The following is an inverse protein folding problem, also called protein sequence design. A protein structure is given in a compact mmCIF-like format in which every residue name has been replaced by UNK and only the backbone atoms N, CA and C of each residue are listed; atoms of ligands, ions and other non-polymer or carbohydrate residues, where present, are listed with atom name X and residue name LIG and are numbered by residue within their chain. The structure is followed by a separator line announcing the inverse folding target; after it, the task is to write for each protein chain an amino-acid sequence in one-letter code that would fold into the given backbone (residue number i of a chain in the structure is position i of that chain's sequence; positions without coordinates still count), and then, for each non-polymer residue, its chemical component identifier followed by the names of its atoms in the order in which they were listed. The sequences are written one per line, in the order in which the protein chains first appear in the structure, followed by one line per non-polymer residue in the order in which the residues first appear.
data_IF_318720519096
#
_entry.id   IF_318720519096
#
_cell.length_a   1.000
_cell.length_b   1.000
_cell.length_c   1.000
_cell.angle_alpha   90.00
_cell.angle_beta   90.00
_cell.angle_gamma   90.00
#
_symmetry.space_group_name_H-M   'P 1'
#
loop_
_entity.id
_entity.type
_entity.pdbx_description
1 polymer ?
#
# COMPACT_ATOMS: atom_id res chain seq x y z
N UNK A 1 -8.17 -49.49 61.78
CA UNK A 1 -9.11 -50.57 60.74
C UNK A 1 -8.32 -50.11 59.50
N UNK A 2 -7.57 -51.43 59.23
CA UNK A 2 -7.86 -52.55 58.34
C UNK A 2 -8.26 -52.27 57.00
N UNK A 3 -7.80 -52.93 56.04
CA UNK A 3 -7.58 -53.43 54.74
C UNK A 3 -9.33 -52.65 53.60
N UNK A 4 -8.86 -52.44 52.90
CA UNK A 4 -8.46 -53.11 51.37
C UNK A 4 -7.71 -53.21 50.19
N UNK A 5 -7.26 -53.62 49.54
CA UNK A 5 -6.71 -53.73 47.84
C UNK A 5 -7.64 -54.63 47.37
N UNK A 6 -8.24 -53.77 46.70
CA UNK A 6 -8.78 -54.92 44.99
C UNK A 6 -8.65 -54.11 44.15
N UNK A 7 -8.12 -54.26 42.91
CA UNK A 7 -8.19 -55.64 42.14
C UNK A 7 -9.45 -55.38 41.47
N UNK A 8 -9.38 -54.74 40.78
CA UNK A 8 -10.72 -55.08 39.31
C UNK A 8 -10.18 -54.60 37.93
N UNK A 9 -9.40 -55.68 37.49
CA UNK A 9 -8.71 -55.94 35.99
C UNK A 9 -9.75 -56.17 35.45
N UNK A 10 -10.11 -55.49 34.14
CA UNK A 10 -11.09 -56.56 32.83
C UNK A 10 -12.48 -55.66 33.18
N UNK A 11 -12.31 -54.91 32.20
CA UNK A 11 -13.41 -54.41 30.94
C UNK A 11 -12.44 -54.32 29.93
N UNK A 12 -12.86 -55.59 28.65
CA UNK A 12 -12.59 -55.97 27.92
C UNK A 12 -13.34 -54.33 26.41
N UNK A 13 -13.55 -53.50 27.22
CA UNK A 13 -14.14 -52.49 25.96
C UNK A 13 -13.17 -52.34 25.10
N UNK A 14 -13.03 -52.81 23.79
CA UNK A 14 -12.69 -52.97 22.77
C UNK A 14 -12.80 -51.74 22.33
N UNK A 15 -11.19 -50.91 22.28
CA UNK A 15 -11.38 -49.17 21.63
C UNK A 15 -11.81 -50.05 20.31
N UNK A 16 -12.83 -49.82 19.82
CA UNK A 16 -13.60 -49.94 18.46
C UNK A 16 -13.05 -48.24 17.57
N UNK A 17 -11.49 -48.49 17.43
CA UNK A 17 -11.03 -47.03 17.23
C UNK A 17 -11.98 -46.89 15.65
N UNK A 18 -12.75 -46.16 15.86
CA UNK A 18 -13.69 -45.56 14.99
C UNK A 18 -13.08 -44.69 13.42
N UNK A 19 -11.52 -45.12 12.81
CA UNK A 19 -11.03 -44.91 11.39
C UNK A 19 -12.14 -44.04 10.80
N UNK A 20 -12.31 -42.97 10.76
CA UNK A 20 -12.62 -42.21 9.66
C UNK A 20 -12.22 -43.14 8.51
N UNK A 21 -12.82 -44.30 7.54
CA UNK A 21 -11.64 -45.10 6.78
C UNK A 21 -12.43 -44.05 5.97
N UNK A 22 -11.40 -42.97 5.45
CA UNK A 22 -11.57 -42.45 4.22
C UNK A 22 -11.99 -43.04 3.24
N UNK A 23 -13.18 -42.93 2.70
CA UNK A 23 -14.04 -43.09 1.35
C UNK A 23 -13.44 -43.46 0.30
N UNK A 24 -12.36 -44.69 -0.08
CA UNK A 24 -11.89 -45.14 -1.32
C UNK A 24 -12.69 -44.93 -2.58
N UNK A 25 -13.53 -43.90 -2.25
CA UNK A 25 -13.51 -43.44 -3.56
C UNK A 25 -12.16 -43.00 -4.54
N UNK A 26 -11.96 -43.97 -5.09
CA UNK A 26 -11.23 -44.04 -6.40
C UNK A 26 -11.40 -42.41 -6.72
N UNK A 27 -10.31 -41.41 -6.83
CA UNK A 27 -10.51 -40.08 -7.56
C UNK A 27 -10.32 -41.26 -9.26
N UNK A 28 -11.77 -40.42 -9.74
CA UNK A 28 -11.92 -41.80 -11.25
C UNK A 28 -10.67 -41.09 -11.90
N UNK A 29 -9.37 -42.03 -12.15
CA UNK A 29 -8.45 -41.65 -12.64
C UNK A 29 -8.65 -41.91 -14.06
N UNK A 30 -10.22 -41.75 -14.83
CA UNK A 30 -10.54 -42.12 -15.76
C UNK A 30 -10.93 -40.44 -16.18
N UNK A 31 -10.78 -39.72 -15.50
CA UNK A 31 -11.00 -38.64 -15.57
C UNK A 31 -9.48 -37.88 -15.89
N UNK A 32 -9.26 -38.44 -17.28
CA UNK A 32 -8.44 -37.36 -17.92
C UNK A 32 -9.18 -36.44 -18.35
N UNK A 33 -9.19 -35.19 -17.88
CA UNK A 33 -9.42 -34.21 -17.63
C UNK A 33 -9.11 -33.95 -18.86
N UNK A 34 -10.19 -33.11 -20.05
CA UNK A 34 -9.44 -33.03 -21.09
C UNK A 34 -8.63 -31.69 -21.25
N UNK A 35 -8.05 -31.55 -22.17
CA UNK A 35 -6.90 -30.48 -22.20
C UNK A 35 -8.12 -28.96 -21.54
N UNK A 36 -9.32 -29.18 -22.20
CA UNK A 36 -10.00 -27.48 -21.64
C UNK A 36 -9.78 -27.87 -20.19
N UNK A 37 -10.14 -28.61 -19.43
CA UNK A 37 -10.30 -28.82 -18.04
C UNK A 37 -9.24 -28.78 -17.14
N UNK A 38 -7.90 -28.75 -17.74
CA UNK A 38 -6.73 -28.21 -17.01
C UNK A 38 -6.51 -27.26 -17.11
N UNK A 39 -6.78 -26.52 -18.66
CA UNK A 39 -6.33 -25.21 -18.81
C UNK A 39 -7.50 -24.37 -17.84
N UNK A 40 -8.63 -24.87 -17.83
CA UNK A 40 -9.90 -24.27 -17.06
C UNK A 40 -9.18 -23.99 -15.67
N UNK A 41 -8.78 -25.41 -14.97
CA UNK A 41 -7.88 -25.68 -13.41
C UNK A 41 -6.64 -24.66 -13.54
N UNK A 42 -6.25 -24.65 -14.04
CA UNK A 42 -4.70 -23.42 -14.19
C UNK A 42 -5.43 -22.03 -14.23
N UNK A 43 -6.23 -21.66 -14.84
CA UNK A 43 -7.00 -20.27 -15.01
C UNK A 43 -7.25 -20.03 -13.73
N UNK A 44 -8.30 -20.93 -13.09
CA UNK A 44 -8.62 -20.84 -11.94
C UNK A 44 -7.96 -20.60 -10.45
N UNK A 45 -6.82 -20.99 -10.60
CA UNK A 45 -5.82 -21.19 -9.89
C UNK A 45 -4.92 -19.55 -9.77
N UNK A 46 -4.22 -19.23 -11.22
CA UNK A 46 -4.01 -18.49 -11.28
C UNK A 46 -4.62 -17.03 -10.95
N UNK A 47 -6.00 -17.42 -11.47
CA UNK A 47 -7.72 -15.92 -10.76
C UNK A 47 -7.27 -16.25 -9.58
N UNK A 48 -6.92 -16.77 -8.56
CA UNK A 48 -7.05 -17.01 -7.06
C UNK A 48 -5.56 -16.24 -6.33
N UNK A 49 -4.80 -16.57 -7.08
CA UNK A 49 -3.15 -15.91 -6.71
C UNK A 49 -3.39 -14.79 -7.32
N UNK A 50 -3.75 -14.15 -8.07
CA UNK A 50 -3.91 -12.47 -8.50
C UNK A 50 -4.81 -12.00 -7.70
N UNK A 51 -5.87 -12.72 -7.09
CA UNK A 51 -6.96 -11.82 -6.03
C UNK A 51 -6.38 -12.08 -4.60
N UNK A 52 -5.28 -13.06 -4.09
CA UNK A 52 -4.70 -13.26 -3.07
C UNK A 52 -3.58 -11.95 -2.86
N UNK A 53 -2.69 -11.57 -4.17
CA UNK A 53 -1.87 -10.73 -4.50
C UNK A 53 -2.11 -9.26 -3.89
N UNK A 54 -3.27 -8.95 -4.57
CA UNK A 54 -4.26 -7.58 -4.71
C UNK A 54 -4.55 -7.37 -3.29
N UNK A 55 -5.09 -8.43 -2.86
CA UNK A 55 -5.62 -8.50 -1.54
C UNK A 55 -4.77 -7.91 -0.28
N UNK A 56 -3.68 -8.94 -0.68
CA UNK A 56 -2.38 -8.42 0.42
C UNK A 56 -1.86 -6.70 0.34
N UNK A 57 -1.86 -6.85 -1.47
CA UNK A 57 -1.25 -5.07 -1.68
C UNK A 57 -2.17 -4.31 -0.87
N UNK A 58 -3.66 -4.58 -1.54
CA UNK A 58 -4.39 -3.33 -0.56
C UNK A 58 -4.38 -3.58 1.01
N UNK A 59 -4.65 -4.55 1.31
CA UNK A 59 -3.97 -4.40 3.28
C UNK A 59 -2.77 -3.69 3.30
N UNK A 60 -1.62 -4.20 2.69
CA UNK A 60 -0.04 -3.50 3.36
C UNK A 60 -0.78 -2.03 2.52
N UNK A 61 -1.29 -1.30 1.59
CA UNK A 61 -1.33 -0.49 1.26
C UNK A 61 -2.16 0.73 1.75
N UNK A 62 -3.01 -0.17 2.51
CA UNK A 62 -4.49 1.03 3.72
C UNK A 62 -3.57 1.10 4.79
N UNK A 63 -2.41 0.36 5.41
CA UNK A 63 -1.67 0.53 6.33
C UNK A 63 -0.41 1.39 5.83
N UNK A 64 -0.13 1.74 5.15
CA UNK A 64 0.77 2.77 4.95
C UNK A 64 -0.34 4.11 4.50
N UNK A 65 -0.95 3.92 3.74
CA UNK A 65 -2.17 4.92 3.58
C UNK A 65 -2.57 5.42 5.06
N UNK A 66 -3.11 4.40 6.01
CA UNK A 66 -3.40 5.13 7.15
C UNK A 66 -2.00 6.48 7.92
N UNK A 67 -1.18 5.75 8.08
CA UNK A 67 0.18 6.14 8.53
C UNK A 67 0.18 7.69 7.98
N UNK A 68 0.20 7.44 6.77
CA UNK A 68 0.36 8.98 5.92
C UNK A 68 -0.96 9.50 6.42
N UNK A 69 -2.01 9.45 5.95
CA UNK A 69 -2.87 10.20 6.92
C UNK A 69 -2.57 11.16 8.36
N UNK A 70 -2.60 9.86 9.39
CA UNK A 70 -2.05 10.34 10.18
C UNK A 70 -1.27 11.40 10.79
N UNK A 71 0.33 11.09 9.61
CA UNK A 71 1.23 11.85 9.53
C UNK A 71 0.70 13.12 9.13
N UNK A 72 0.08 12.97 7.87
CA UNK A 72 -0.39 14.25 7.42
C UNK A 72 -0.97 15.10 8.16
N UNK A 73 -2.10 14.49 8.78
CA UNK A 73 -2.71 14.63 9.57
C UNK A 73 -2.50 15.64 10.87
N UNK A 74 -1.47 15.05 11.63
CA UNK A 74 -0.45 15.85 13.04
C UNK A 74 0.17 16.74 11.61
N UNK A 75 1.25 16.83 10.79
CA UNK A 75 1.79 17.64 10.61
C UNK A 75 0.24 18.87 9.91
N UNK A 76 -0.46 18.78 9.50
CA UNK A 76 -1.47 19.87 8.90
C UNK A 76 -2.02 20.63 10.30
N UNK A 77 -2.25 19.90 11.52
CA UNK A 77 -2.13 20.42 12.70
C UNK A 77 -1.16 21.25 13.51
N UNK A 78 -0.01 20.59 13.44
CA UNK A 78 1.05 21.26 13.69
C UNK A 78 1.46 22.15 13.08
N UNK A 79 1.19 22.55 11.65
CA UNK A 79 1.56 24.16 10.67
C UNK A 79 0.29 24.54 11.30
N UNK A 80 -1.25 24.40 10.90
CA UNK A 80 -1.49 25.42 11.57
C UNK A 80 -1.19 25.69 13.34
N UNK A 81 -1.23 25.09 14.13
CA UNK A 81 -0.44 25.92 15.44
C UNK A 81 0.37 26.67 15.68
N UNK A 82 1.78 26.22 14.43
CA UNK A 82 2.67 26.86 13.99
C UNK A 82 2.50 28.41 13.07
N UNK A 83 1.61 28.62 12.47
CA UNK A 83 0.77 29.54 11.42
C UNK A 83 0.39 30.44 12.45
N UNK A 84 -0.40 30.07 13.51
CA UNK A 84 -0.89 31.37 13.99
C UNK A 84 -0.39 31.49 15.38
N UNK A 85 0.60 30.45 15.82
CA UNK A 85 1.69 30.85 16.72
C UNK A 85 2.85 31.92 16.54
N UNK A 86 3.16 31.59 15.00
CA UNK A 86 4.13 33.28 14.36
C UNK A 86 3.41 34.49 14.53
N UNK A 87 2.33 34.52 14.46
CA UNK A 87 1.51 36.03 14.62
C UNK A 87 1.82 36.32 16.28
N UNK A 88 2.27 36.21 17.66
CA UNK A 88 2.31 36.29 18.53
C UNK A 88 3.61 35.92 18.90
N UNK A 89 5.06 35.21 18.31
CA UNK A 89 6.22 35.23 18.10
C UNK A 89 6.41 36.60 17.50
N UNK A 90 6.29 37.09 16.63
CA UNK A 90 6.98 38.17 15.80
C UNK A 90 6.34 39.41 16.58
N UNK A 91 4.87 39.72 17.11
CA UNK A 91 4.38 40.27 18.12
C UNK A 91 5.35 40.54 19.42
N UNK A 92 5.87 39.33 19.73
CA UNK A 92 6.75 39.33 21.18
C UNK A 92 7.68 39.92 20.51
N UNK A 93 8.62 39.37 19.07
CA UNK A 93 9.88 40.24 18.56
C UNK A 93 9.83 41.53 18.82
N UNK A 94 8.73 42.54 18.27
CA UNK A 94 8.75 43.92 18.03
C UNK A 94 8.72 44.39 19.39
N UNK A 95 8.11 43.42 20.35
CA UNK A 95 7.88 44.35 21.78
C UNK A 95 9.06 44.11 22.69
N UNK A 96 10.08 43.08 22.43
CA UNK A 96 11.64 42.82 22.93
C UNK A 96 12.19 43.72 22.36
N UNK A 97 12.28 43.94 21.22
CA UNK A 97 12.80 45.10 20.66
C UNK A 97 12.58 46.64 21.47
N UNK A 98 11.70 47.03 21.60
CA UNK A 98 11.11 48.21 22.06
C UNK A 98 11.56 47.98 23.68
N UNK A 99 12.19 46.99 24.50
CA UNK A 99 13.51 47.21 25.46
C UNK A 99 14.57 48.29 24.75
N UNK A 100 15.11 48.53 23.42
CA UNK A 100 16.04 48.71 23.45
C UNK A 100 15.36 50.25 22.20
N UNK A 101 14.84 50.26 21.95
CA UNK A 101 14.25 51.18 20.58
C UNK A 101 12.70 51.75 20.69
N UNK A 102 12.77 52.41 19.77
CA UNK A 102 11.34 53.35 19.98
C UNK A 102 10.13 52.24 19.25
N UNK A 103 9.01 52.01 20.15
CA UNK A 103 7.97 51.04 19.59
C UNK A 103 7.57 51.20 18.31
N UNK A 104 7.60 52.39 17.61
CA UNK A 104 7.04 52.29 16.40
C UNK A 104 8.32 51.57 15.03
N UNK A 105 9.50 51.79 15.71
CA UNK A 105 10.86 51.40 14.96
C UNK A 105 10.50 50.02 14.85
N UNK A 106 11.07 49.48 16.49
CA UNK A 106 11.21 47.56 16.67
C UNK A 106 10.02 47.39 15.80
N UNK A 107 8.48 47.93 15.33
CA UNK A 107 7.68 47.28 14.45
C UNK A 107 7.93 46.67 12.85
N UNK A 108 8.81 48.13 12.83
CA UNK A 108 9.04 48.40 11.57
C UNK A 108 10.63 47.88 11.20
N UNK A 109 11.73 47.54 12.16
CA UNK A 109 12.11 46.48 11.87
C UNK A 109 11.96 44.63 11.73
N UNK A 110 10.37 44.44 12.42
CA UNK A 110 10.60 42.85 12.77
C UNK A 110 9.52 43.10 10.94
N UNK A 111 8.81 43.56 10.66
CA UNK A 111 8.45 43.82 9.75
C UNK A 111 8.71 43.25 8.23
N UNK A 112 10.09 44.86 8.17
CA UNK A 112 11.10 44.50 7.28
C UNK A 112 11.71 42.73 7.43
N UNK A 113 12.15 42.48 8.63
CA UNK A 113 12.52 40.53 8.59
C UNK A 113 11.96 39.51 7.93
N UNK A 114 10.32 40.29 8.53
CA UNK A 114 9.36 39.10 7.24
C UNK A 114 9.30 39.27 6.02
N UNK A 115 9.39 40.13 5.77
CA UNK A 115 9.20 40.40 4.00
C UNK A 115 10.93 39.84 3.73
N UNK A 116 11.58 39.96 4.27
CA UNK A 116 13.03 39.09 3.90
C UNK A 116 12.98 37.79 4.09
N UNK A 117 12.37 36.86 5.01
CA UNK A 117 12.02 36.00 5.22
C UNK A 117 11.30 35.58 4.65
N UNK A 118 9.81 35.96 4.23
CA UNK A 118 8.83 35.73 3.35
C UNK A 118 9.39 35.36 1.39
N UNK A 119 10.29 36.62 1.54
CA UNK A 119 11.28 36.52 0.06
C UNK A 119 12.10 35.10 0.43
N UNK A 120 12.78 34.90 0.85
CA UNK A 120 13.69 34.12 1.00
C UNK A 120 12.67 32.58 0.54
N UNK A 121 11.96 31.95 1.75
CA UNK A 121 10.97 31.23 1.38
C UNK A 121 10.39 30.65 0.47
N UNK A 122 9.88 32.03 -0.28
CA UNK A 122 9.00 32.46 -1.65
C UNK A 122 10.31 31.39 -2.51
N UNK A 123 11.01 32.08 -2.97
CA UNK A 123 12.06 31.89 -3.83
C UNK A 123 12.69 30.11 -3.55
N UNK A 124 12.89 29.85 -2.22
CA UNK A 124 13.31 28.48 -2.13
C UNK A 124 12.36 27.47 -2.34
N UNK A 125 10.73 27.75 -1.78
CA UNK A 125 9.86 27.06 -2.46
C UNK A 125 9.68 27.00 -4.22
N UNK A 126 9.60 28.11 -4.59
CA UNK A 126 9.60 27.85 -6.44
C UNK A 126 10.54 27.21 -6.66
N UNK A 127 11.73 27.54 -6.01
CA UNK A 127 13.07 26.51 -6.86
C UNK A 127 12.52 25.30 -6.48
N UNK A 128 12.35 24.59 -5.40
CA UNK A 128 11.74 22.84 -5.44
C UNK A 128 10.37 22.74 -6.40
N UNK A 129 9.57 23.86 -6.28
CA UNK A 129 8.16 23.26 -7.47
C UNK A 129 8.87 23.10 -8.88
N UNK A 130 9.66 24.30 -8.93
CA UNK A 130 9.95 24.43 -10.50
C UNK A 130 11.30 22.11 -10.80
N UNK A 131 11.66 22.38 -9.67
CA UNK A 131 11.93 21.05 -9.88
C UNK A 131 11.86 19.78 -9.81
N UNK A 132 10.41 19.60 -9.48
CA UNK A 132 9.24 18.62 -9.77
C UNK A 132 8.93 18.53 -11.53
N UNK A 133 9.77 17.43 -11.84
CA UNK A 133 9.39 17.23 -12.96
C UNK A 133 8.28 16.77 -13.22
N UNK A 134 7.43 16.15 -14.18
CA UNK A 134 6.36 15.22 -14.43
C UNK A 134 6.75 14.47 -14.48
N UNK A 135 6.04 13.40 -14.28
CA UNK A 135 6.88 11.77 -14.71
C UNK A 135 6.73 11.23 -15.68
N UNK A 136 7.82 12.01 -16.53
CA UNK A 136 7.72 11.48 -17.82
C UNK A 136 7.45 9.51 -18.54
N UNK A 137 8.42 8.93 -17.28
CA UNK A 137 7.87 7.14 -17.80
C UNK A 137 6.64 7.04 -17.78
N UNK A 138 6.57 7.24 -16.47
CA UNK A 138 4.60 7.08 -16.47
C UNK A 138 3.84 7.40 -17.56
N UNK A 139 3.93 8.67 -18.25
CA UNK A 139 3.33 9.19 -18.96
C UNK A 139 3.71 8.51 -20.47
N UNK A 140 4.88 8.27 -20.31
CA UNK A 140 5.36 7.26 -21.83
C UNK A 140 4.50 5.97 -22.27
N UNK A 141 5.21 5.58 -20.94
CA UNK A 141 4.26 3.71 -21.15
C UNK A 141 2.80 4.03 -20.95
N UNK A 142 2.05 4.50 -20.70
CA UNK A 142 0.73 5.05 -21.07
C UNK A 142 0.30 5.59 -22.41
N UNK A 143 1.09 6.65 -23.35
CA UNK A 143 0.97 6.55 -24.38
C UNK A 143 1.54 5.14 -25.21
N UNK A 144 2.51 4.55 -25.32
CA UNK A 144 2.88 3.21 -25.78
C UNK A 144 1.80 2.48 -25.30
N UNK A 145 1.14 1.90 -24.27
CA UNK A 145 -0.06 1.47 -24.28
C UNK A 145 -1.30 1.59 -25.64
N UNK A 146 -1.05 2.73 -25.27
CA UNK A 146 -2.38 3.13 -26.29
C UNK A 146 -2.93 3.20 -27.47
N UNK A 147 -0.81 3.13 -28.09
CA UNK A 147 -0.53 2.87 -29.47
C UNK A 147 -0.27 1.79 -29.93
N UNK A 148 -0.92 0.81 -28.98
CA UNK A 148 -0.94 -0.51 -29.39
C UNK A 148 -2.70 -1.07 -29.36
N UNK A 149 -2.93 -1.73 -30.16
CA UNK A 149 -4.03 -1.52 -31.23
C UNK A 149 -3.97 -3.56 -30.88
N UNK A 150 -5.17 -3.61 -29.57
CA UNK A 150 -5.30 -5.22 -29.19
C UNK A 150 -5.56 -6.14 -30.41
N UNK A 151 -4.41 -7.23 -30.53
CA UNK A 151 -4.92 -7.97 -31.41
C UNK A 151 -3.95 -7.82 -32.34
N UNK A 152 -3.78 -7.06 -32.44
CA UNK A 152 -2.25 -6.99 -34.01
C UNK A 152 -1.35 -7.77 -33.52
N UNK A 153 -0.45 -8.13 -32.08
CA UNK A 153 0.52 -8.84 -32.03
C UNK A 153 -0.21 -10.52 -31.80
N UNK A 154 -1.37 -10.71 -31.53
CA UNK A 154 -2.02 -12.26 -31.95
C UNK A 154 -2.27 -12.36 -33.14
N UNK A 155 -2.61 -11.64 -34.32
CA UNK A 155 -2.78 -11.70 -35.55
C UNK A 155 -0.78 -12.29 -36.02
N UNK A 156 0.38 -11.17 -35.68
CA UNK A 156 1.42 -11.26 -36.43
C UNK A 156 1.78 -13.37 -35.44
N UNK A 157 1.51 -13.60 -34.69
CA UNK A 157 2.10 -14.62 -34.31
C UNK A 157 0.97 -15.99 -34.63
N UNK A 158 -0.32 -15.43 -34.96
CA UNK A 158 -0.54 -16.85 -35.95
C UNK A 158 -0.66 -17.33 -37.36
N UNK A 159 -0.34 -15.21 -38.29
CA UNK A 159 0.31 -15.60 -38.94
C UNK A 159 1.81 -16.30 -39.14
N UNK A 160 2.41 -15.97 -38.51
CA UNK A 160 4.14 -16.68 -38.47
C UNK A 160 3.84 -18.18 -38.34
N UNK A 161 3.46 -18.74 -37.46
CA UNK A 161 2.97 -20.35 -37.13
C UNK A 161 2.29 -21.18 -38.34
N UNK A 162 1.50 -20.40 -39.21
CA UNK A 162 1.16 -21.25 -40.06
C UNK A 162 2.00 -21.22 -41.59
N UNK A 163 3.04 -20.47 -41.27
CA UNK A 163 4.15 -20.91 -42.09
C UNK A 163 4.99 -21.53 -42.15
N UNK A 164 5.01 -22.40 -40.68
CA UNK A 164 6.11 -23.45 -40.28
C UNK A 164 5.99 -24.83 -40.53
N UNK A 165 4.49 -25.47 -40.67
CA UNK A 165 3.73 -26.57 -41.47
C UNK A 165 3.55 -26.88 -42.94
N UNK A 166 4.02 -25.61 -43.33
CA UNK A 166 3.93 -26.26 -45.14
C UNK A 166 5.34 -26.80 -45.70
#
# INVERSE_FOLDING_TARGET
MSNDKGFFTEGNDAFEAKVNAIPLTDVDATNKGSIGSLVSDATAQMSSLFRAEVELAKTELAVEAKKGVIGGGMFGVAGTIALYSSFFFFFFLAELLNLWIDRWAAFLIVFLFMLVLAGVLALVGFKKVKKISKPKETINSVNELKKLVPGKAQAKLEASNRGLYS
#
